data_IF_721649036611
#
_entry.id   IF_721649036611
#
_cell.length_a   1.000
_cell.length_b   1.000
_cell.length_c   1.000
_cell.angle_alpha   90.00
_cell.angle_beta   90.00
_cell.angle_gamma   90.00
#
_symmetry.space_group_name_H-M   'P 1'
#
loop_
_entity.id
_entity.type
_entity.pdbx_description
1 polymer ?
#
# COMPACT_ATOMS: atom_id res chain seq x y z
N UNK A 1 6.48 -0.93 15.84
CA UNK A 1 5.84 -1.46 15.71
C UNK A 1 6.22 -1.93 14.01
N UNK A 2 6.59 -3.66 14.09
CA UNK A 2 7.41 -3.73 12.67
C UNK A 2 6.43 -3.81 11.58
N UNK A 3 6.79 -3.21 10.43
CA UNK A 3 5.90 -2.88 9.43
C UNK A 3 5.28 -4.49 8.42
N UNK A 4 5.61 -5.56 9.00
CA UNK A 4 6.20 -6.62 8.62
C UNK A 4 5.40 -7.84 9.20
N UNK A 5 5.56 -7.19 10.03
CA UNK A 5 4.80 -8.45 11.67
C UNK A 5 3.55 -9.47 10.83
N UNK A 6 2.59 -8.73 10.32
CA UNK A 6 1.82 -9.09 9.44
C UNK A 6 1.65 -10.48 8.51
N UNK A 7 2.76 -9.98 7.61
CA UNK A 7 3.34 -10.61 6.62
C UNK A 7 4.10 -12.00 7.49
N UNK A 8 5.23 -11.94 8.14
CA UNK A 8 5.59 -13.00 9.11
C UNK A 8 4.54 -14.24 9.54
N UNK A 9 3.51 -13.45 10.23
CA UNK A 9 2.54 -14.13 10.32
C UNK A 9 1.90 -14.99 9.27
N UNK A 10 1.62 -14.64 7.92
CA UNK A 10 1.22 -15.30 7.07
C UNK A 10 1.49 -16.52 6.76
N UNK A 11 3.02 -16.48 6.67
CA UNK A 11 3.36 -17.32 6.26
C UNK A 11 3.29 -18.92 7.19
N UNK A 12 3.00 -18.72 8.20
CA UNK A 12 3.23 -19.68 9.63
C UNK A 12 1.37 -20.12 9.12
N UNK A 13 0.74 -19.14 9.21
CA UNK A 13 -0.51 -19.31 9.01
C UNK A 13 -1.41 -20.07 7.33
N UNK A 14 -0.67 -19.58 6.77
CA UNK A 14 -0.57 -20.11 5.56
C UNK A 14 -0.14 -21.90 5.19
N UNK A 15 1.25 -21.89 5.93
CA UNK A 15 1.21 -23.51 6.24
C UNK A 15 0.65 -24.02 7.03
N UNK A 16 -0.13 -23.30 8.47
CA UNK A 16 -1.59 -24.08 9.22
C UNK A 16 -2.50 -24.31 8.26
N UNK A 17 -2.37 -23.51 7.07
CA UNK A 17 -4.34 -23.56 6.15
C UNK A 17 -4.06 -25.20 6.07
N UNK A 18 -2.49 -25.35 5.22
CA UNK A 18 -2.25 -26.37 4.70
C UNK A 18 -2.27 -28.05 5.54
N UNK A 19 -2.89 -27.94 6.51
CA UNK A 19 -2.54 -29.10 7.82
C UNK A 19 -3.91 -29.61 7.34
N UNK A 20 -4.98 -29.63 7.03
CA UNK A 20 -6.12 -30.35 6.31
C UNK A 20 -5.77 -31.29 4.59
N UNK A 21 -4.80 -30.43 4.27
CA UNK A 21 -4.94 -31.50 2.74
C UNK A 21 -3.66 -32.06 3.09
N UNK A 22 -2.93 -31.77 4.16
CA UNK A 22 -2.04 -32.65 4.39
C UNK A 22 -2.70 -33.73 5.68
N UNK A 23 -3.59 -33.63 6.40
CA UNK A 23 -4.21 -34.85 6.88
C UNK A 23 -5.26 -35.13 6.07
N UNK A 24 -5.72 -34.87 5.04
CA UNK A 24 -6.46 -35.68 3.76
C UNK A 24 -5.37 -36.74 3.08
N UNK A 25 -4.79 -36.41 2.61
CA UNK A 25 -3.40 -37.39 2.33
C UNK A 25 -2.80 -38.46 3.30
N UNK A 26 -2.90 -37.90 4.53
CA UNK A 26 -2.86 -38.57 5.57
C UNK A 26 -0.81 -38.91 5.76
N UNK A 27 -0.37 -37.78 5.28
CA UNK A 27 0.87 -37.35 5.49
C UNK A 27 1.50 -36.12 6.83
N UNK A 28 2.71 -36.32 6.85
CA UNK A 28 2.83 -34.79 7.96
C UNK A 28 3.22 -33.91 7.40
N UNK A 29 2.22 -32.75 7.70
CA UNK A 29 2.50 -31.00 7.35
C UNK A 29 3.82 -30.46 6.93
N UNK A 30 5.61 -31.02 7.33
CA UNK A 30 6.43 -30.87 7.03
C UNK A 30 6.49 -31.82 5.57
N UNK A 31 5.92 -33.03 5.42
CA UNK A 31 6.59 -33.62 4.48
C UNK A 31 5.07 -33.27 3.31
N UNK A 32 4.08 -32.61 3.40
CA UNK A 32 3.24 -32.21 2.63
C UNK A 32 3.64 -31.00 1.70
N UNK A 33 4.68 -30.23 2.79
CA UNK A 33 5.30 -28.42 2.92
C UNK A 33 6.18 -28.57 1.45
N UNK A 34 6.85 -29.94 2.07
CA UNK A 34 8.16 -30.37 1.11
C UNK A 34 7.99 -30.91 -0.81
N UNK A 35 6.79 -31.53 -0.56
CA UNK A 35 5.99 -31.43 -2.06
C UNK A 35 5.46 -30.73 -2.60
N UNK A 36 4.49 -29.95 -1.99
CA UNK A 36 4.57 -28.33 -2.65
C UNK A 36 5.78 -27.62 -3.05
N UNK A 37 6.57 -27.72 -2.12
CA UNK A 37 7.74 -26.63 -2.75
C UNK A 37 8.65 -27.35 -3.37
N UNK A 38 8.82 -28.94 -3.99
CA UNK A 38 9.48 -30.07 -5.30
C UNK A 38 8.67 -29.34 -6.45
N UNK A 39 6.96 -29.81 -6.36
CA UNK A 39 5.77 -28.90 -7.16
C UNK A 39 6.34 -27.89 -7.98
N UNK A 40 6.76 -26.79 -6.78
CA UNK A 40 6.83 -25.73 -7.26
C UNK A 40 8.66 -25.55 -8.20
N UNK A 41 9.54 -26.23 -7.30
CA UNK A 41 10.44 -25.86 -8.31
C UNK A 41 10.26 -26.95 -9.42
N UNK A 42 9.61 -28.13 -9.48
CA UNK A 42 9.41 -28.47 -10.71
C UNK A 42 8.67 -27.62 -11.83
N UNK A 43 7.59 -27.04 -11.37
CA UNK A 43 6.62 -26.28 -12.21
C UNK A 43 7.74 -25.19 -13.22
N UNK A 44 8.67 -24.69 -12.33
CA UNK A 44 9.54 -23.73 -12.61
C UNK A 44 8.86 -22.09 -11.81
N UNK A 45 7.87 -22.27 -10.74
CA UNK A 45 7.59 -21.50 -10.19
C UNK A 45 8.53 -21.42 -9.06
N UNK A 46 8.88 -20.14 -8.62
CA UNK A 46 9.59 -19.95 -7.49
C UNK A 46 9.46 -20.71 -6.34
N UNK A 47 10.93 -20.82 -6.30
CA UNK A 47 11.40 -21.43 -4.19
C UNK A 47 10.37 -20.36 -3.84
N UNK A 48 9.89 -21.01 -2.54
CA UNK A 48 9.39 -19.98 -1.43
C UNK A 48 9.96 -19.09 -0.66
N UNK A 49 10.05 -17.82 -0.47
CA UNK A 49 10.97 -16.95 0.36
C UNK A 49 11.88 -16.22 -0.99
N UNK A 50 12.18 -16.62 -2.08
CA UNK A 50 13.12 -15.85 -3.41
C UNK A 50 12.35 -14.94 -3.92
N UNK A 51 12.72 -13.40 -4.15
CA UNK A 51 12.70 -12.61 -4.94
C UNK A 51 13.24 -12.67 -5.96
N UNK A 52 12.46 -12.61 -7.48
CA UNK A 52 13.29 -12.65 -8.49
C UNK A 52 13.72 -11.80 -8.94
N UNK A 53 14.91 -11.74 -9.47
CA UNK A 53 15.98 -11.06 -10.41
C UNK A 53 14.93 -9.97 -10.88
N UNK A 54 14.09 -10.62 -11.71
CA UNK A 54 13.33 -9.65 -12.55
C UNK A 54 12.58 -8.70 -11.89
N UNK A 55 12.11 -9.18 -10.47
CA UNK A 55 11.33 -7.68 -9.93
C UNK A 55 12.34 -6.66 -9.43
N UNK A 56 13.71 -6.65 -9.16
CA UNK A 56 14.47 -6.36 -8.39
C UNK A 56 15.03 -5.13 -10.03
N UNK A 57 14.99 -6.11 -11.24
CA UNK A 57 15.70 -5.06 -12.25
C UNK A 57 14.52 -4.67 -12.82
N UNK A 58 13.63 -4.87 -12.63
CA UNK A 58 11.81 -4.26 -13.15
C UNK A 58 11.40 -3.13 -12.68
N UNK A 59 12.33 -2.47 -11.67
CA UNK A 59 11.97 -1.29 -10.28
C UNK A 59 12.95 -0.69 -10.22
N UNK A 60 12.82 0.55 -9.91
CA UNK A 60 13.60 1.68 -8.94
C UNK A 60 13.12 2.39 -8.41
N UNK A 61 13.85 3.01 -7.84
CA UNK A 61 13.22 4.16 -6.76
C UNK A 61 12.95 5.85 -7.00
N UNK A 62 11.72 6.59 -6.92
CA UNK A 62 11.75 7.34 -7.68
C UNK A 62 11.74 8.49 -6.59
N UNK A 63 12.62 9.56 -6.64
CA UNK A 63 12.09 11.11 -6.26
C UNK A 63 11.77 11.55 -6.83
N UNK A 64 10.53 11.67 -6.51
CA UNK A 64 9.40 12.83 -7.65
C UNK A 64 9.37 14.18 -6.93
N UNK A 65 9.21 15.48 -8.04
CA UNK A 65 9.18 16.84 -7.88
C UNK A 65 7.95 16.86 -8.39
N UNK A 66 7.22 17.48 -7.28
CA UNK A 66 5.88 18.15 -7.67
C UNK A 66 5.59 19.68 -7.76
N UNK A 67 4.60 20.25 -8.57
CA UNK A 67 4.39 21.74 -8.87
C UNK A 67 3.82 22.05 -7.57
N UNK A 68 3.75 23.63 -7.47
CA UNK A 68 3.51 24.26 -6.55
C UNK A 68 1.60 24.25 -5.76
N UNK A 69 1.49 23.65 -4.70
CA UNK A 69 0.02 23.62 -4.71
C UNK A 69 -0.04 22.89 -3.01
N UNK A 70 -1.34 22.40 -2.87
CA UNK A 70 -1.81 22.00 -1.84
C UNK A 70 -2.11 20.65 -1.71
N UNK A 71 -1.89 19.64 -0.41
CA UNK A 71 -2.00 19.07 -0.25
C UNK A 71 -3.21 18.47 1.11
N UNK A 72 -3.93 17.66 0.89
CA UNK A 72 -5.62 17.39 1.93
C UNK A 72 -5.04 16.70 2.60
N UNK A 73 -5.17 16.96 4.37
CA UNK A 73 -4.50 15.98 5.27
C UNK A 73 -5.94 15.14 5.35
N UNK A 74 -6.11 13.85 5.03
CA UNK A 74 -7.59 13.50 5.09
C UNK A 74 -7.06 12.64 6.77
N UNK A 75 -5.90 13.08 7.05
CA UNK A 75 -6.54 12.22 8.88
C UNK A 75 -5.95 13.24 9.79
N UNK A 76 -6.19 14.69 8.76
CA UNK A 76 -6.70 16.43 10.16
C UNK A 76 -8.31 16.00 10.40
N UNK A 77 -8.53 15.73 12.07
CA UNK A 77 -9.79 16.40 12.45
C UNK A 77 -10.33 17.29 11.90
N UNK A 78 -10.00 18.19 11.61
CA UNK A 78 -10.76 19.68 10.88
C UNK A 78 -11.23 19.35 8.91
N UNK A 79 -10.57 18.32 8.72
CA UNK A 79 -10.54 17.84 7.42
C UNK A 79 -11.93 16.68 7.61
N UNK A 80 -11.69 15.87 8.52
CA UNK A 80 -12.39 15.12 8.63
C UNK A 80 -14.00 15.57 9.20
N UNK A 81 -14.04 16.25 10.01
CA UNK A 81 -15.15 17.21 10.42
C UNK A 81 -15.84 17.76 9.32
N UNK A 82 -15.17 18.47 8.08
CA UNK A 82 -16.19 19.08 6.28
C UNK A 82 -16.19 17.91 5.88
N UNK A 83 -15.33 16.95 5.66
CA UNK A 83 -15.77 15.68 5.06
C UNK A 83 -17.68 15.14 5.24
N UNK A 84 -17.41 14.82 6.67
CA UNK A 84 -18.46 14.31 7.38
C UNK A 84 -19.67 14.99 6.79
N UNK A 85 -19.62 16.55 7.18
CA UNK A 85 -20.65 17.01 6.60
C UNK A 85 -21.05 17.68 5.19
N UNK A 86 -20.23 17.74 4.14
CA UNK A 86 -20.21 17.99 2.67
C UNK A 86 -20.49 16.24 2.21
N UNK A 87 -20.26 15.16 2.73
CA UNK A 87 -20.47 13.50 2.24
C UNK A 87 -21.52 12.83 3.22
N UNK A 88 -22.23 13.85 3.93
CA UNK A 88 -23.79 12.99 5.21
C UNK A 88 -24.88 12.29 4.46
N UNK A 89 -25.36 12.39 3.20
CA UNK A 89 -25.95 11.58 2.76
C UNK A 89 -25.28 10.46 1.71
N UNK A 90 -23.97 10.65 1.44
CA UNK A 90 -23.23 9.70 0.67
C UNK A 90 -22.44 8.80 1.97
N UNK A 91 -22.71 9.28 2.92
CA UNK A 91 -21.78 8.15 4.11
C UNK A 91 -23.23 7.33 4.75
N UNK A 92 -24.55 8.12 4.88
CA UNK A 92 -25.25 7.02 5.42
C UNK A 92 -25.70 6.22 4.17
N UNK A 93 -25.03 6.61 3.53
CA UNK A 93 -25.68 4.93 2.21
C UNK A 93 -24.58 3.69 2.39
N UNK A 94 -23.50 4.40 3.08
CA UNK A 94 -22.35 3.78 3.15
C UNK A 94 -22.11 3.05 4.80
N UNK A 95 -23.67 3.21 5.55
CA UNK A 95 -23.54 2.59 6.91
C UNK A 95 -22.82 3.77 7.85
N UNK A 96 -22.14 4.57 7.47
CA UNK A 96 -21.40 5.49 8.12
C UNK A 96 -22.79 6.87 9.28
N UNK A 97 -22.81 6.88 10.29
CA UNK A 97 -23.57 7.91 10.77
C UNK A 97 -22.54 8.22 12.00
N UNK A 98 -22.92 9.10 12.58
CA UNK A 98 -22.32 10.05 13.03
C UNK A 98 -20.83 10.70 12.83
N UNK A 99 -20.46 10.63 11.49
CA UNK A 99 -19.39 11.25 10.70
C UNK A 99 -18.37 10.28 10.54
N UNK A 100 -17.27 11.07 9.63
CA UNK A 100 -15.83 10.53 9.77
C UNK A 100 -15.13 10.39 10.72
N UNK A 101 -13.80 9.55 11.06
CA UNK A 101 -12.53 9.20 12.05
C UNK A 101 -11.79 8.31 11.46
N UNK A 102 -10.67 8.77 11.76
CA UNK A 102 -8.99 8.01 11.11
C UNK A 102 -9.80 6.79 11.32
N UNK A 103 -10.43 5.50 12.23
CA UNK A 103 -10.23 4.21 11.81
C UNK A 103 -11.66 3.97 10.49
N UNK A 104 -12.22 4.91 9.98
CA UNK A 104 -12.88 4.90 8.42
C UNK A 104 -11.59 5.42 7.17
N UNK A 105 -10.85 5.85 7.91
CA UNK A 105 -9.93 6.21 6.73
C UNK A 105 -8.57 5.12 6.61
N UNK A 106 -8.70 4.47 7.78
CA UNK A 106 -7.49 3.17 7.87
C UNK A 106 -8.33 2.06 7.51
N UNK A 107 -9.37 2.21 8.03
CA UNK A 107 -9.89 0.77 7.75
C UNK A 107 -9.80 -0.25 6.34
N UNK A 108 -10.49 -1.11 5.85
CA UNK A 108 -10.69 -2.10 4.91
C UNK A 108 -11.31 -1.70 3.89
N UNK A 109 -12.10 -1.03 4.36
CA UNK A 109 -13.41 -0.61 3.40
C UNK A 109 -12.83 0.73 2.48
N UNK A 110 -12.90 -0.21 1.11
CA UNK A 110 -12.46 1.40 0.05
C UNK A 110 -13.18 2.03 -0.81
N UNK A 111 -14.67 1.68 -0.15
CA UNK A 111 -15.35 2.57 -0.62
C UNK A 111 -15.95 4.10 -0.27
N UNK A 112 -15.50 4.36 1.37
CA UNK A 112 -15.15 5.49 2.17
C UNK A 112 -13.94 6.09 1.48
N UNK A 113 -12.73 5.33 1.70
CA UNK A 113 -11.63 5.96 0.80
C UNK A 113 -11.51 6.70 -0.43
N UNK A 114 -12.21 6.09 -1.15
CA UNK A 114 -12.62 6.46 -2.92
C UNK A 114 -13.89 7.51 -2.90
N UNK A 115 -14.71 7.67 -2.37
CA UNK A 115 -15.71 8.73 -2.30
C UNK A 115 -15.12 9.72 -2.06
N UNK A 116 -14.39 9.67 -1.07
CA UNK A 116 -13.44 10.65 -0.14
C UNK A 116 -12.62 11.36 -1.25
N UNK A 117 -11.79 10.40 -1.65
CA UNK A 117 -10.51 11.26 -2.90
C UNK A 117 -11.38 11.50 -4.12
N UNK A 118 -12.61 10.95 -4.60
CA UNK A 118 -13.22 11.17 -5.63
C UNK A 118 -13.96 12.58 -5.52
N UNK A 119 -14.80 13.19 -4.59
CA UNK A 119 -15.16 14.04 -3.91
C UNK A 119 -14.25 15.22 -3.80
N UNK A 120 -13.31 15.16 -3.09
CA UNK A 120 -11.97 15.94 -3.32
C UNK A 120 -11.42 16.42 -4.59
N UNK A 121 -11.16 15.72 -5.26
CA UNK A 121 -10.89 15.41 -6.06
C UNK A 121 -11.60 16.27 -7.91
N UNK A 122 -13.21 15.82 -7.49
CA UNK A 122 -14.14 16.61 -8.42
C UNK A 122 -14.60 18.06 -8.05
N UNK A 123 -15.03 18.00 -6.82
CA UNK A 123 -15.87 19.29 -6.19
C UNK A 123 -14.71 20.01 -5.35
N UNK A 124 -14.14 19.72 -4.47
CA UNK A 124 -13.14 20.91 -3.76
C UNK A 124 -12.71 21.31 -4.58
N UNK A 125 -12.94 22.89 -4.12
CA UNK A 125 -12.00 24.11 -4.23
C UNK A 125 -11.50 24.79 -3.02
N UNK A 126 -10.46 25.15 -3.05
CA UNK A 126 -9.32 25.59 -2.40
C UNK A 126 -9.78 26.84 -1.71
N UNK A 127 -9.65 27.66 -0.60
CA UNK A 127 -9.76 29.09 -0.70
C UNK A 127 -8.80 30.16 -0.97
N UNK A 128 -7.82 29.42 -1.85
CA UNK A 128 -6.98 30.43 -3.20
C UNK A 128 -7.86 30.00 -4.47
N UNK A 129 -8.73 29.39 -4.44
CA UNK A 129 -9.67 29.29 -5.71
C UNK A 129 -8.49 28.34 -6.63
N UNK A 130 -7.59 27.60 -6.30
CA UNK A 130 -6.83 25.65 -6.66
C UNK A 130 -7.84 24.82 -6.23
N UNK A 131 -7.31 23.97 -7.14
CA UNK A 131 -7.57 22.69 -6.86
C UNK A 131 -6.41 21.98 -5.78
N UNK A 132 -6.46 21.15 -4.97
CA UNK A 132 -5.80 20.27 -4.04
C UNK A 132 -4.89 19.23 -5.28
N UNK A 133 -3.72 19.05 -4.89
CA UNK A 133 -2.93 18.27 -5.80
C UNK A 133 -2.99 16.96 -5.57
N UNK A 134 -3.73 16.55 -4.46
CA UNK A 134 -3.55 15.22 -3.60
C UNK A 134 -4.37 15.10 -2.55
N UNK A 135 -4.08 14.25 -1.95
CA UNK A 135 -4.62 13.78 -0.33
C UNK A 135 -2.65 13.18 0.48
N UNK A 136 -2.49 13.63 1.60
CA UNK A 136 -1.23 13.18 2.42
C UNK A 136 -2.61 12.25 3.57
N UNK A 137 -1.53 11.25 3.83
CA UNK A 137 -2.41 10.46 5.10
C UNK A 137 -1.55 9.17 5.46
N UNK A 138 -1.61 9.09 6.99
CA UNK A 138 -0.20 8.36 7.54
C UNK A 138 -1.06 6.73 7.32
N UNK A 139 -0.04 5.80 6.69
CA UNK A 139 -0.12 4.33 6.95
C UNK A 139 -0.58 4.10 7.99
N UNK A 140 -1.00 2.76 7.81
CA UNK A 140 -1.88 1.92 9.17
C UNK A 140 -0.80 0.80 9.14
N UNK A 141 0.21 0.50 7.85
CA UNK A 141 1.04 -0.63 7.91
C UNK A 141 2.26 -0.10 8.66
N UNK A 142 2.97 1.10 9.46
CA UNK A 142 4.03 1.16 10.05
C UNK A 142 4.23 2.38 9.12
N UNK A 143 5.36 2.78 10.20
CA UNK A 143 6.35 4.01 9.84
C UNK A 143 7.72 3.57 9.95
N UNK A 144 9.03 4.12 8.93
CA UNK A 144 10.27 3.74 9.03
C UNK A 144 10.42 4.49 10.47
N UNK A 145 12.12 3.81 10.88
CA UNK A 145 12.73 4.16 12.03
C UNK A 145 12.30 5.41 12.07
N UNK A 146 13.27 6.09 10.71
CA UNK A 146 13.24 7.49 10.45
C UNK A 146 12.63 8.15 9.97
N UNK A 147 11.23 7.89 9.45
CA UNK A 147 10.17 8.53 8.59
C UNK A 147 9.04 8.42 9.68
N UNK A 148 8.05 9.41 8.75
CA UNK A 148 6.83 9.21 9.09
C UNK A 148 5.82 8.58 8.90
N UNK A 149 5.96 7.71 8.14
CA UNK A 149 5.04 6.69 7.41
C UNK A 149 3.79 7.22 6.76
N UNK A 150 4.03 9.29 6.29
CA UNK A 150 3.22 9.71 5.46
C UNK A 150 3.43 8.99 3.71
N UNK A 151 1.97 8.75 3.64
CA UNK A 151 1.47 8.60 1.77
C UNK A 151 0.81 9.47 1.18
N UNK A 152 1.29 10.09 0.11
CA UNK A 152 0.79 10.65 -0.74
C UNK A 152 0.06 10.04 -2.24
N UNK A 153 -1.25 10.49 -2.01
CA UNK A 153 -1.44 10.21 -3.76
C UNK A 153 -2.22 11.63 -4.18
N UNK A 154 -1.47 11.42 -5.71
CA UNK A 154 -1.48 12.83 -6.42
C UNK A 154 -2.59 12.58 -7.57
N UNK A 155 -3.32 13.29 -7.85
CA UNK A 155 -4.58 13.28 -9.01
C UNK A 155 -3.44 13.84 -10.10
N UNK A 156 -3.25 12.94 -11.18
CA UNK A 156 -2.76 13.22 -12.75
C UNK A 156 -3.45 13.47 -13.49
N UNK A 157 -4.18 15.26 -12.86
CA UNK A 157 -5.13 15.74 -13.97
C UNK A 157 -4.40 15.94 -15.79
N UNK A 158 -3.16 16.23 -15.70
CA UNK A 158 -2.91 16.49 -17.03
C UNK A 158 -3.30 15.69 -17.98
N UNK A 159 -2.56 14.15 -17.34
CA UNK A 159 -2.47 12.84 -18.07
C UNK A 159 -4.08 12.74 -18.19
N UNK A 160 -4.94 13.00 -17.13
CA UNK A 160 -6.60 12.88 -17.37
C UNK A 160 -7.15 13.73 -18.70
N UNK A 161 -6.59 14.81 -18.93
CA UNK A 161 -6.82 15.94 -19.92
C UNK A 161 -5.99 15.34 -21.27
N UNK A 162 -5.74 14.39 -21.33
CA UNK A 162 -4.20 14.21 -22.44
C UNK A 162 -2.95 15.30 -22.77
N UNK A 163 -2.65 15.63 -21.39
CA UNK A 163 -1.57 16.56 -21.23
C UNK A 163 -0.60 16.09 -20.73
N UNK A 164 1.07 16.80 -20.51
CA UNK A 164 1.86 15.91 -19.65
C UNK A 164 2.29 16.45 -18.77
N UNK A 165 2.51 15.24 -17.78
CA UNK A 165 2.47 16.02 -16.27
C UNK A 165 3.33 16.64 -15.64
N UNK A 166 3.03 17.76 -15.01
CA UNK A 166 4.44 18.74 -14.58
C UNK A 166 4.82 17.87 -13.40
N UNK A 167 4.75 16.81 -13.06
CA UNK A 167 5.46 16.08 -12.24
C UNK A 167 6.80 15.61 -13.13
N UNK A 168 7.88 15.55 -12.34
CA UNK A 168 9.50 15.50 -12.84
C UNK A 168 10.16 14.41 -11.82
N UNK A 169 10.72 14.02 -12.50
CA UNK A 169 11.60 12.47 -11.70
C UNK A 169 13.15 13.62 -11.49
N UNK A 170 13.33 13.78 -10.13
CA UNK A 170 14.48 13.90 -9.42
C UNK A 170 15.53 12.72 -9.69
N UNK A 171 15.51 12.19 -9.06
CA UNK A 171 16.05 11.09 -9.20
C UNK A 171 15.63 9.67 -9.10
N UNK A 172 16.10 8.70 -10.11
CA UNK A 172 16.31 7.40 -10.02
C UNK A 172 17.00 6.46 -9.74
N UNK A 173 16.53 5.53 -8.86
CA UNK A 173 17.76 4.51 -8.07
C UNK A 173 17.26 2.88 -8.64
N UNK A 174 18.38 2.69 -8.95
CA UNK A 174 18.22 0.81 -9.05
C UNK A 174 18.50 0.12 -7.93
N UNK A 175 17.49 -0.91 -7.98
CA UNK A 175 17.35 -1.46 -6.42
C UNK A 175 18.36 -2.60 -6.87
N UNK A 176 19.10 -2.01 -5.94
CA UNK A 176 20.46 -3.87 -5.75
C UNK A 176 20.79 -4.34 -5.03
N UNK A 177 21.86 -5.18 -5.52
CA UNK A 177 22.05 -6.44 -4.49
C UNK A 177 22.13 -6.04 -2.70
N UNK A 178 23.35 -4.76 -3.17
CA UNK A 178 24.06 -4.29 -2.14
C UNK A 178 23.21 -3.49 -0.83
N UNK A 179 21.73 -2.98 -1.41
CA UNK A 179 21.08 -2.10 -1.06
C UNK A 179 20.68 -2.30 0.31
N UNK A 180 20.79 -1.42 1.32
CA UNK A 180 20.17 -1.74 2.76
C UNK A 180 18.97 -1.93 3.06
N UNK A 181 17.94 -1.00 2.47
CA UNK A 181 16.77 -1.41 2.87
C UNK A 181 16.43 -2.45 2.18
N UNK A 182 17.00 -2.78 0.78
CA UNK A 182 16.89 -4.08 0.56
C UNK A 182 17.07 -5.68 1.58
N UNK A 183 18.26 -5.15 2.12
CA UNK A 183 19.11 -6.05 2.84
C UNK A 183 18.01 -6.13 4.02
N UNK A 184 17.68 -4.79 5.11
CA UNK A 184 16.99 -4.39 5.77
C UNK A 184 15.76 -5.95 5.50
N UNK A 185 15.04 -5.00 4.25
CA UNK A 185 13.67 -5.87 3.94
C UNK A 185 13.85 -7.71 3.86
N UNK A 186 14.85 -7.88 3.34
CA UNK A 186 15.54 -9.72 3.03
C UNK A 186 15.29 -9.53 4.58
N UNK A 187 15.96 -9.59 5.90
CA UNK A 187 16.21 -9.82 7.37
C UNK A 187 14.31 -10.15 7.94
N UNK A 188 13.97 -9.08 7.33
CA UNK A 188 12.77 -8.56 8.27
C UNK A 188 11.45 -9.68 7.63
N UNK A 189 11.86 -9.68 6.24
CA UNK A 189 10.18 -10.57 5.77
C UNK A 189 11.25 -11.79 5.42
N UNK A 190 11.96 -12.28 6.10
CA UNK A 190 12.65 -13.38 5.49
C UNK A 190 12.58 -14.15 4.12
N UNK A 191 13.02 -13.05 3.34
CA UNK A 191 13.19 -13.08 1.84
C UNK A 191 14.77 -13.50 1.12
N UNK A 192 14.91 -13.66 0.37
CA UNK A 192 15.81 -13.47 -0.36
C UNK A 192 15.87 -13.09 -1.48
N UNK A 193 17.37 -12.65 -2.45
CA UNK A 193 17.30 -12.42 -3.86
C UNK A 193 18.25 -13.83 -4.36
N UNK A 194 18.28 -14.06 -5.74
CA UNK A 194 19.17 -14.91 -6.63
C UNK A 194 20.34 -14.71 -7.03
#
# INVERSE_FOLDING_TARGET
MELLAPYRTEINGARRALQKDADAMGIPLEQYWAMVVDDWDQAGTMRARWLPKAWREGRSLYRLGYPAGWWVDITSTSTLTALSHHLEDELADLGITGGLTIAHITGDTRAVTTLIAQWLRSTATLFDGTQPLGIRFTSKHGHPTNGTGTCWAYWMRATDAGLDEPVTILEEEAIVESDVDLKMAQEICKIQTR
#
